data_IF_124049745339
#
_entry.id   IF_124049745339
#
_cell.length_a   1.000
_cell.length_b   1.000
_cell.length_c   1.000
_cell.angle_alpha   90.00
_cell.angle_beta   90.00
_cell.angle_gamma   90.00
#
_symmetry.space_group_name_H-M   'P 1'
#
loop_
_entity.id
_entity.type
_entity.pdbx_description
1 polymer ?
#
# COMPACT_ATOMS: atom_id res chain seq x y z
N UNK A 1 16.69 2.73 -20.30
CA UNK A 1 15.47 1.81 -19.49
C UNK A 1 15.75 0.28 -18.96
N UNK A 2 15.60 0.14 -18.16
CA UNK A 2 15.60 -0.90 -17.62
C UNK A 2 14.28 -1.79 -18.05
N UNK A 3 14.58 -2.89 -19.02
CA UNK A 3 13.33 -3.43 -19.76
C UNK A 3 12.62 -4.14 -18.76
N UNK A 4 12.06 -4.21 -17.87
CA UNK A 4 11.64 -4.86 -17.11
C UNK A 4 9.88 -5.36 -17.50
N UNK A 5 10.45 -6.82 -16.74
CA UNK A 5 9.49 -8.12 -17.55
C UNK A 5 8.18 -7.70 -17.58
N UNK A 6 7.31 -7.83 -18.61
CA UNK A 6 5.87 -7.56 -18.45
C UNK A 6 5.34 -8.06 -17.30
N UNK A 7 4.25 -7.42 -16.63
CA UNK A 7 3.76 -8.25 -15.36
C UNK A 7 2.14 -7.12 -15.25
N UNK A 8 1.30 -7.83 -14.43
CA UNK A 8 0.19 -7.02 -14.10
C UNK A 8 0.81 -6.61 -12.41
N UNK A 9 0.15 -5.42 -12.13
CA UNK A 9 0.72 -5.12 -10.95
C UNK A 9 -0.54 -4.45 -10.39
N UNK A 10 -0.62 -4.33 -8.86
CA UNK A 10 -2.05 -3.32 -8.47
C UNK A 10 -1.56 -2.02 -8.85
N UNK A 11 -2.46 -2.01 -9.19
CA UNK A 11 -2.85 0.14 -9.63
C UNK A 11 -3.54 0.81 -8.64
N UNK A 12 -4.66 0.28 -8.41
CA UNK A 12 -5.36 1.26 -7.65
C UNK A 12 -6.08 -0.27 -6.30
N UNK A 13 -6.32 0.28 -5.19
CA UNK A 13 -7.25 -0.40 -4.63
C UNK A 13 -8.25 0.36 -4.19
N UNK A 14 -9.65 0.13 -4.23
CA UNK A 14 -11.18 0.64 -3.83
C UNK A 14 -11.75 0.04 -2.67
N UNK A 15 -11.52 0.32 -1.57
CA UNK A 15 -12.11 -0.42 -0.27
C UNK A 15 -14.01 -0.13 -0.40
N UNK A 16 -14.71 0.49 -1.55
CA UNK A 16 -15.67 0.01 -1.25
C UNK A 16 -16.44 -1.18 -2.27
N UNK A 17 -16.24 -1.00 -3.30
CA UNK A 17 -16.67 -1.91 -4.35
C UNK A 17 -15.60 -2.97 -4.95
N UNK A 18 -14.48 -2.43 -5.93
CA UNK A 18 -13.44 -3.53 -6.24
C UNK A 18 -12.51 -4.19 -5.55
N UNK A 19 -12.12 -4.00 -4.26
CA UNK A 19 -10.64 -4.27 -3.71
C UNK A 19 -9.60 -3.37 -4.46
N UNK A 20 -8.93 -4.81 -5.02
CA UNK A 20 -7.52 -4.49 -5.76
C UNK A 20 -8.18 -4.63 -7.05
N UNK A 21 -7.24 -3.73 -8.39
CA UNK A 21 -7.32 -3.54 -9.48
C UNK A 21 -6.06 -3.61 -10.18
N UNK A 22 -5.93 -4.23 -11.03
CA UNK A 22 -4.79 -4.74 -11.63
C UNK A 22 -4.51 -3.79 -13.29
N UNK A 23 -3.03 -3.55 -13.28
CA UNK A 23 -2.89 -2.90 -15.23
C UNK A 23 -1.37 -3.57 -15.44
N UNK A 24 -1.28 -3.65 -16.42
CA UNK A 24 -0.14 -4.18 -17.02
C UNK A 24 0.81 -2.89 -16.40
N UNK A 25 2.15 -3.17 -16.47
CA UNK A 25 3.58 -2.51 -15.97
C UNK A 25 4.05 -1.50 -17.27
N UNK A 26 3.67 -1.76 -18.36
CA UNK A 26 4.31 -1.08 -19.55
C UNK A 26 3.07 -0.94 -20.43
N UNK A 27 3.02 -0.49 -21.82
CA UNK A 27 2.47 -0.09 -22.72
C UNK A 27 2.88 -1.56 -23.13
N UNK A 28 1.97 -2.40 -23.76
CA UNK A 28 2.31 -3.39 -24.75
C UNK A 28 1.95 -2.88 -26.45
N UNK A 29 2.00 -3.59 -27.65
CA UNK A 29 1.60 -3.07 -28.57
C UNK A 29 0.42 -3.27 -28.81
N UNK A 30 -0.75 -2.55 -29.41
CA UNK A 30 -2.41 -2.49 -30.00
C UNK A 30 -2.45 -3.96 -30.31
N UNK A 31 -2.12 -4.83 -30.94
CA UNK A 31 -2.94 -6.26 -31.54
C UNK A 31 -2.58 -7.22 -30.09
N UNK A 32 -1.88 -6.83 -29.22
CA UNK A 32 -1.34 -8.12 -27.66
C UNK A 32 -2.96 -6.77 -26.84
N UNK A 33 -2.68 -5.95 -26.71
CA UNK A 33 -3.81 -5.49 -26.37
C UNK A 33 -5.07 -5.78 -26.54
N UNK A 34 -5.38 -5.77 -27.63
CA UNK A 34 -6.93 -5.73 -28.18
C UNK A 34 -7.57 -7.41 -27.70
N UNK A 35 -6.67 -8.34 -27.59
CA UNK A 35 -6.40 -10.28 -27.10
C UNK A 35 -7.24 -9.93 -25.63
N UNK A 36 -6.65 -9.14 -25.24
CA UNK A 36 -6.95 -9.12 -23.44
C UNK A 36 -8.07 -7.72 -23.13
N UNK A 37 -8.26 -6.91 -23.77
CA UNK A 37 -8.87 -5.94 -23.55
C UNK A 37 -10.16 -5.94 -22.89
N UNK A 38 -11.10 -7.35 -23.73
CA UNK A 38 -12.17 -8.02 -22.81
C UNK A 38 -11.94 -8.34 -21.37
N UNK A 39 -10.95 -8.55 -20.63
CA UNK A 39 -10.74 -8.74 -19.47
C UNK A 39 -10.42 -7.43 -18.68
N UNK A 40 -10.59 -6.34 -19.77
CA UNK A 40 -10.31 -4.89 -18.69
C UNK A 40 -11.49 -4.14 -18.89
N UNK A 41 -12.10 -3.30 -17.99
CA UNK A 41 -12.64 -2.31 -18.04
C UNK A 41 -11.79 -1.10 -17.91
N UNK A 42 -12.27 -0.12 -18.45
CA UNK A 42 -11.59 1.26 -18.83
C UNK A 42 -12.23 2.17 -17.84
N UNK A 43 -11.91 2.40 -16.64
CA UNK A 43 -12.53 3.26 -15.37
C UNK A 43 -12.07 4.61 -15.58
N UNK A 44 -13.46 5.60 -14.92
CA UNK A 44 -12.99 6.61 -15.01
C UNK A 44 -13.19 7.06 -13.70
N UNK A 45 -12.85 8.60 -12.72
CA UNK A 45 -13.05 9.01 -11.89
C UNK A 45 -14.44 8.76 -11.58
N UNK A 46 -15.62 8.71 -12.76
CA UNK A 46 -17.01 8.95 -12.51
C UNK A 46 -17.09 7.23 -11.63
N UNK A 47 -16.65 6.32 -11.98
CA UNK A 47 -16.73 4.90 -11.89
C UNK A 47 -16.10 4.34 -10.03
N UNK A 48 -16.34 5.32 -9.15
CA UNK A 48 -15.95 5.14 -7.73
C UNK A 48 -16.92 6.42 -7.26
N UNK A 49 -17.56 6.83 -7.40
CA UNK A 49 -18.49 7.69 -6.72
C UNK A 49 -19.22 7.57 -5.57
N UNK A 50 -18.99 7.37 -4.59
CA UNK A 50 -19.89 7.99 -3.67
C UNK A 50 -19.31 8.51 -2.49
N UNK A 51 -19.68 9.87 -1.83
CA UNK A 51 -19.47 10.41 -0.67
C UNK A 51 -17.96 10.50 -0.27
N UNK A 52 -17.42 9.80 -0.01
CA UNK A 52 -15.71 9.52 0.63
C UNK A 52 -15.25 8.51 -0.18
N UNK A 53 -14.05 8.83 -1.56
CA UNK A 53 -13.72 7.96 -2.37
C UNK A 53 -12.52 7.49 -1.74
N UNK A 54 -12.99 6.15 -0.42
CA UNK A 54 -11.82 5.18 -0.66
C UNK A 54 -11.63 4.62 -1.25
N UNK A 55 -10.55 5.57 -2.55
CA UNK A 55 -9.49 4.53 -3.30
C UNK A 55 -8.41 5.35 -3.20
N UNK A 56 -7.42 3.97 -3.03
CA UNK A 56 -5.68 4.68 -2.81
C UNK A 56 -4.72 4.16 -4.35
N UNK A 57 -4.78 5.15 -5.15
CA UNK A 57 -4.02 5.23 -6.52
C UNK A 57 -3.62 5.69 -7.52
N UNK A 58 -4.23 5.02 -8.93
CA UNK A 58 -4.38 5.16 -10.42
C UNK A 58 -5.61 4.51 -10.56
N UNK A 59 -6.68 5.19 -10.04
CA UNK A 59 -8.22 4.50 -10.43
C UNK A 59 -8.04 4.74 -12.44
N UNK A 60 -7.60 5.67 -12.91
CA UNK A 60 -8.13 5.67 -14.52
C UNK A 60 -7.03 4.84 -15.37
N UNK A 61 -7.86 4.19 -16.15
CA UNK A 61 -7.21 4.20 -17.31
C UNK A 61 -7.95 1.83 -17.58
N UNK A 62 -7.63 1.49 -18.57
CA UNK A 62 -7.48 0.38 -18.28
C UNK A 62 -7.27 -0.91 -17.26
N UNK A 63 -8.43 -1.47 -16.09
CA UNK A 63 -7.87 -1.90 -15.18
C UNK A 63 -8.38 -3.71 -15.42
N UNK A 64 -7.89 -4.22 -14.51
CA UNK A 64 -8.34 -6.09 -14.64
C UNK A 64 -8.73 -6.42 -13.46
N UNK A 65 -9.70 -6.67 -12.73
CA UNK A 65 -9.83 -7.50 -11.68
C UNK A 65 -9.26 -8.85 -11.49
N UNK A 66 -9.29 -8.95 -10.18
CA UNK A 66 -8.31 -10.34 -9.72
C UNK A 66 -8.93 -11.31 -10.28
N UNK A 67 -10.14 -12.00 -10.39
CA UNK A 67 -10.42 -12.72 -11.15
C UNK A 67 -9.76 -13.12 -12.39
N UNK A 68 -9.72 -12.12 -13.38
CA UNK A 68 -9.00 -12.39 -14.67
C UNK A 68 -7.97 -12.32 -14.74
N UNK A 69 -6.98 -12.07 -13.79
CA UNK A 69 -5.17 -11.68 -13.75
C UNK A 69 -5.33 -13.21 -14.44
N UNK A 70 -5.51 -14.17 -13.91
CA UNK A 70 -4.30 -15.37 -14.48
C UNK A 70 -4.48 -15.61 -16.03
N UNK A 71 -6.23 -15.52 -16.60
CA UNK A 71 -6.35 -15.30 -18.00
C UNK A 71 -5.53 -14.10 -18.63
N UNK A 72 -5.53 -13.02 -18.28
CA UNK A 72 -4.59 -12.14 -18.71
C UNK A 72 -3.36 -12.55 -18.86
N UNK A 73 -2.55 -12.49 -17.37
CA UNK A 73 -1.38 -13.46 -17.62
C UNK A 73 -1.09 -14.32 -18.76
N UNK A 74 -2.07 -15.53 -18.78
CA UNK A 74 -1.45 -16.19 -19.65
C UNK A 74 -1.83 -16.02 -21.33
N UNK A 75 -2.43 -15.62 -22.09
CA UNK A 75 -2.87 -14.96 -22.77
C UNK A 75 -1.39 -14.34 -23.54
N UNK A 76 -0.79 -13.34 -22.63
CA UNK A 76 0.13 -12.79 -22.64
C UNK A 76 1.61 -12.89 -22.42
N UNK A 77 1.57 -14.36 -22.50
CA UNK A 77 2.87 -15.34 -22.17
C UNK A 77 3.28 -14.48 -20.63
N UNK A 78 3.09 -14.06 -19.87
CA UNK A 78 3.45 -13.49 -18.61
C UNK A 78 3.97 -14.40 -17.35
N UNK A 79 5.14 -15.18 -17.49
CA UNK A 79 5.79 -16.12 -16.91
C UNK A 79 5.84 -15.78 -15.19
N UNK A 80 6.27 -14.76 -14.73
CA UNK A 80 6.37 -14.22 -13.25
C UNK A 80 4.82 -13.55 -12.92
N UNK A 81 3.81 -14.60 -13.06
CA UNK A 81 2.41 -14.01 -12.50
C UNK A 81 2.49 -13.81 -11.45
N UNK A 82 1.20 -13.43 -10.74
CA UNK A 82 0.57 -12.33 -9.45
C UNK A 82 0.84 -13.57 -8.65
N UNK A 83 -0.17 -14.82 -9.07
CA UNK A 83 0.18 -16.11 -8.15
C UNK A 83 1.29 -16.29 -7.63
N UNK A 84 2.26 -16.68 -8.76
CA UNK A 84 3.92 -17.09 -8.26
C UNK A 84 3.93 -16.12 -7.19
N UNK A 85 4.19 -14.42 -7.33
CA UNK A 85 4.43 -13.71 -6.49
C UNK A 85 4.19 -14.52 -5.44
N UNK A 86 2.73 -14.19 -4.99
CA UNK A 86 2.27 -14.44 -3.97
C UNK A 86 2.31 -15.94 -3.06
N UNK A 87 2.68 -17.09 -3.85
CA UNK A 87 2.86 -18.05 -3.86
C UNK A 87 4.26 -18.11 -2.88
N UNK A 88 5.52 -17.28 -3.47
CA UNK A 88 6.47 -17.12 -3.00
C UNK A 88 6.82 -16.50 -1.25
N UNK A 89 5.57 -15.21 -1.24
CA UNK A 89 5.48 -14.73 0.11
C UNK A 89 5.05 -15.95 1.13
N UNK A 90 4.29 -16.81 0.69
CA UNK A 90 3.79 -17.54 1.82
C UNK A 90 4.22 -18.87 2.25
N UNK A 91 4.97 -18.95 1.57
CA UNK A 91 5.91 -20.23 1.40
C UNK A 91 7.24 -19.79 2.12
N UNK A 92 7.53 -18.65 2.15
CA UNK A 92 8.09 -17.64 2.89
C UNK A 92 7.71 -17.32 4.11
N UNK A 93 6.72 -17.48 4.72
CA UNK A 93 5.58 -17.25 5.60
C UNK A 93 5.64 -18.30 6.29
N UNK A 94 5.90 -19.99 5.57
CA UNK A 94 5.75 -21.27 6.36
C UNK A 94 6.68 -21.42 6.92
N UNK A 95 8.08 -20.50 6.88
CA UNK A 95 9.24 -20.88 7.69
C UNK A 95 9.65 -19.66 8.36
N UNK A 96 9.55 -19.87 9.66
CA UNK A 96 10.46 -18.85 11.19
C UNK A 96 11.21 -18.21 10.90
N UNK A 97 12.02 -19.04 10.05
CA UNK A 97 13.29 -18.17 10.00
C UNK A 97 13.24 -16.91 9.11
N UNK A 98 12.73 -17.46 7.55
CA UNK A 98 12.69 -17.09 5.96
C UNK A 98 11.53 -16.06 6.28
N UNK A 99 10.24 -16.12 7.38
CA UNK A 99 9.51 -15.42 7.72
C UNK A 99 10.09 -14.14 8.28
N UNK A 100 10.72 -14.22 9.54
CA UNK A 100 11.56 -13.19 9.88
C UNK A 100 12.33 -12.05 8.94
N UNK A 101 13.22 -13.00 8.55
CA UNK A 101 14.27 -12.55 7.29
C UNK A 101 13.28 -11.35 6.51
N UNK A 102 12.72 -11.91 6.16
CA UNK A 102 11.59 -11.16 5.24
C UNK A 102 10.88 -9.93 5.70
N UNK A 103 10.02 -10.18 7.23
CA UNK A 103 9.94 -8.98 7.14
C UNK A 103 10.70 -8.10 7.37
N UNK A 104 12.12 -8.27 8.19
CA UNK A 104 13.41 -6.85 8.20
C UNK A 104 13.62 -6.57 6.96
N UNK A 105 14.01 -7.29 6.43
CA UNK A 105 14.27 -6.74 4.81
C UNK A 105 13.20 -5.92 4.38
N UNK A 106 11.93 -6.18 4.56
CA UNK A 106 10.62 -5.64 3.81
C UNK A 106 10.29 -3.91 4.52
N UNK A 107 10.53 -4.16 6.33
CA UNK A 107 11.17 -3.12 6.87
C UNK A 107 12.18 -2.32 6.76
N UNK A 108 13.29 -2.80 6.25
CA UNK A 108 14.67 -2.03 6.27
C UNK A 108 14.10 -1.26 4.67
N UNK A 109 13.48 -1.89 3.71
CA UNK A 109 13.36 -1.35 2.45
C UNK A 109 12.32 -0.15 2.95
N UNK A 110 11.35 -0.57 3.88
CA UNK A 110 10.32 1.00 3.73
C UNK A 110 11.30 1.93 4.48
N UNK A 111 11.78 2.01 5.23
CA UNK A 111 12.69 2.80 5.53
C UNK A 111 13.34 3.82 4.60
N UNK A 112 14.24 3.23 3.57
CA UNK A 112 14.98 3.78 3.12
C UNK A 112 13.89 4.41 2.07
N UNK A 113 13.16 3.83 1.43
CA UNK A 113 12.18 4.15 0.49
C UNK A 113 11.20 5.62 1.29
N UNK A 114 10.83 5.26 2.38
CA UNK A 114 10.24 6.49 2.53
C UNK A 114 11.06 7.94 3.43
N UNK A 115 12.34 7.45 3.65
CA UNK A 115 13.54 8.85 3.97
C UNK A 115 14.15 9.37 3.01
N UNK A 116 13.85 8.68 1.66
CA UNK A 116 15.19 9.08 0.57
C UNK A 116 13.27 9.67 -0.20
N UNK A 117 12.34 8.83 -0.62
CA UNK A 117 11.84 9.38 -1.42
C UNK A 117 10.40 10.26 -1.15
N UNK A 118 9.79 10.01 0.53
CA UNK A 118 9.04 10.85 1.55
C UNK A 118 8.94 12.19 1.51
N UNK A 119 7.96 12.36 1.56
CA UNK A 119 7.45 14.40 1.65
C UNK A 119 7.51 14.22 3.60
N UNK A 120 7.41 15.45 3.86
CA UNK A 120 6.81 15.29 5.38
C UNK A 120 5.91 16.72 5.37
N UNK A 121 5.16 16.85 4.90
CA UNK A 121 3.50 17.73 4.24
C UNK A 121 3.08 17.57 6.10
N UNK A 122 2.65 18.52 6.95
CA UNK A 122 1.84 18.72 8.11
C UNK A 122 0.65 18.22 7.77
N UNK A 123 0.17 17.53 9.04
CA UNK A 123 -1.28 17.01 8.94
C UNK A 123 -1.42 16.40 10.16
N UNK A 124 -2.87 16.11 10.47
CA UNK A 124 -3.77 15.35 11.53
C UNK A 124 -4.07 13.87 11.44
N UNK A 125 -3.67 13.34 12.46
CA UNK A 125 -3.75 11.69 12.17
C UNK A 125 -5.65 11.36 12.43
N UNK A 126 -6.14 12.24 13.05
CA UNK A 126 -7.48 11.75 12.59
C UNK A 126 -8.08 12.17 11.60
N UNK A 127 -7.48 13.23 10.63
CA UNK A 127 -7.92 13.22 9.45
C UNK A 127 -7.60 12.51 8.42
N UNK A 128 -6.45 11.87 8.23
CA UNK A 128 -5.28 10.71 7.95
C UNK A 128 -6.43 9.01 8.05
N UNK A 129 -6.81 9.29 8.99
CA UNK A 129 -7.58 8.44 9.74
C UNK A 129 -9.19 8.02 9.17
N UNK A 130 -9.74 9.27 9.05
CA UNK A 130 -11.39 9.54 8.09
C UNK A 130 -11.63 9.33 6.67
N UNK A 131 -10.25 10.06 6.09
CA UNK A 131 -10.05 9.95 4.83
C UNK A 131 -9.28 8.27 4.46
N UNK A 132 -9.12 7.60 5.18
CA UNK A 132 -8.14 6.22 4.88
C UNK A 132 -9.12 5.01 4.12
N UNK A 133 -8.56 4.47 3.28
CA UNK A 133 -9.28 3.30 2.54
C UNK A 133 -8.41 1.96 3.23
N UNK A 134 -7.23 2.17 3.93
CA UNK A 134 -6.54 1.24 5.05
C UNK A 134 -5.55 1.68 5.53
N UNK A 135 -5.25 1.20 7.31
CA UNK A 135 -4.59 1.69 8.35
C UNK A 135 -4.18 -0.12 8.27
N UNK A 136 -2.46 -0.26 8.11
CA UNK A 136 -2.05 -1.66 8.67
C UNK A 136 -1.04 -0.48 10.30
N UNK A 137 -1.37 -1.42 11.04
CA UNK A 137 -0.36 -1.58 12.50
C UNK A 137 0.47 -2.96 12.86
N UNK A 138 1.32 -2.46 12.03
CA UNK A 138 2.73 -3.60 12.42
C UNK A 138 2.47 -4.07 13.94
N UNK A 139 1.84 -5.22 14.37
CA UNK A 139 2.29 -5.93 15.57
C UNK A 139 1.49 -5.37 16.26
N UNK A 140 0.45 -4.28 16.16
CA UNK A 140 -0.23 -3.76 17.05
C UNK A 140 0.27 -2.62 17.86
N UNK A 141 1.73 -1.94 17.04
CA UNK A 141 2.72 -1.66 18.08
C UNK A 141 2.23 -0.12 18.56
N UNK A 142 1.26 0.49 17.60
CA UNK A 142 0.63 1.53 17.81
C UNK A 142 -0.71 1.52 18.79
N UNK A 143 -1.71 0.79 18.46
CA UNK A 143 -2.35 0.08 19.35
C UNK A 143 -1.85 0.06 20.54
N UNK A 144 -1.10 -0.90 21.04
CA UNK A 144 -0.38 -0.61 22.54
C UNK A 144 0.49 0.16 22.70
N UNK A 145 1.34 1.01 21.72
CA UNK A 145 2.49 1.33 22.36
C UNK A 145 2.06 3.21 22.03
N UNK A 146 1.26 4.11 21.98
CA UNK A 146 1.20 4.88 21.40
C UNK A 146 0.86 6.23 22.79
N UNK A 147 0.47 5.32 23.61
CA UNK A 147 0.26 6.46 24.74
C UNK A 147 1.83 6.92 25.74
N UNK A 148 2.79 5.66 25.05
CA UNK A 148 4.41 5.77 25.89
C UNK A 148 4.81 6.40 25.02
N UNK A 149 4.96 6.94 23.54
CA UNK A 149 5.43 7.28 22.11
C UNK A 149 6.04 6.46 21.81
N UNK A 150 5.32 5.36 21.58
CA UNK A 150 5.80 4.43 20.11
C UNK A 150 5.05 4.07 19.54
N UNK A 151 5.37 2.81 18.40
CA UNK A 151 4.69 2.36 17.43
C UNK A 151 4.28 3.39 16.32
N UNK A 152 3.47 2.23 15.06
CA UNK A 152 3.74 2.72 14.02
C UNK A 152 2.88 2.43 13.22
N UNK A 153 2.10 3.31 12.27
CA UNK A 153 0.80 2.88 11.19
C UNK A 153 1.65 3.63 9.80
N UNK A 154 0.87 2.51 9.00
CA UNK A 154 0.46 2.92 7.44
C UNK A 154 -0.80 2.89 7.14
N UNK A 155 -0.93 4.43 6.53
CA UNK A 155 -2.36 4.46 6.26
C UNK A 155 -1.98 5.01 4.94
N UNK A 156 -3.26 4.63 4.31
CA UNK A 156 -3.45 4.90 2.73
C UNK A 156 -4.40 5.67 2.71
N UNK A 157 -4.38 6.93 1.49
CA UNK A 157 -5.46 8.13 1.51
C UNK A 157 -5.73 7.81 0.06
N UNK A 158 -6.10 8.55 -0.38
CA UNK A 158 -6.48 8.85 -2.20
C UNK A 158 -5.26 9.72 -2.78
N UNK A 159 -4.35 10.45 -1.45
CA UNK A 159 -3.40 11.26 -1.97
C UNK A 159 -1.87 10.12 -2.00
N UNK A 160 -1.93 9.21 -1.80
CA UNK A 160 -0.64 8.32 -0.89
C UNK A 160 -0.77 7.75 0.17
N UNK A 161 0.54 6.74 0.30
CA UNK A 161 0.68 6.09 1.18
C UNK A 161 1.78 7.03 2.52
N UNK A 162 1.05 6.98 3.39
CA UNK A 162 1.69 7.65 4.82
C UNK A 162 2.57 6.27 6.02
N UNK A 163 3.60 6.61 6.43
CA UNK A 163 3.94 5.80 7.59
C UNK A 163 3.89 7.12 8.76
N UNK A 164 3.16 6.71 9.56
CA UNK A 164 3.56 7.47 10.38
C UNK A 164 4.17 6.62 12.01
N UNK A 165 5.39 7.75 12.35
CA UNK A 165 5.76 7.30 13.03
C UNK A 165 5.91 8.15 14.92
N UNK A 166 5.39 6.97 15.73
CA UNK A 166 4.60 8.17 16.99
C UNK A 166 6.57 8.77 17.71
N UNK A 167 6.12 10.12 17.88
CA UNK A 167 7.21 10.68 18.53
C UNK A 167 6.73 11.66 19.52
N UNK A 168 5.92 10.74 20.10
CA UNK A 168 5.37 11.63 21.57
C UNK A 168 6.32 11.50 22.88
N UNK A 169 7.41 10.35 22.99
CA UNK A 169 8.40 10.24 24.31
C UNK A 169 8.62 11.10 24.76
N UNK A 170 9.17 11.23 26.07
CA UNK A 170 9.51 11.90 26.87
C UNK A 170 11.46 12.20 26.14
N UNK A 171 11.66 11.71 25.70
CA UNK A 171 13.09 11.60 25.28
C UNK A 171 12.98 12.37 23.60
N UNK A 172 11.87 11.70 22.48
CA UNK A 172 11.75 12.29 21.44
C UNK A 172 12.30 13.92 21.22
N UNK A 173 13.09 14.09 20.12
CA UNK A 173 13.03 15.14 19.38
C UNK A 173 11.92 15.70 18.40
N UNK A 174 10.46 16.40 18.98
CA UNK A 174 9.58 16.70 19.22
C UNK A 174 9.21 18.04 17.94
N UNK A 175 10.35 18.51 17.80
CA UNK A 175 10.79 19.27 16.78
C UNK A 175 10.66 18.90 15.35
N UNK A 176 10.56 17.42 15.32
CA UNK A 176 10.17 16.20 13.81
C UNK A 176 9.10 16.13 13.59
N UNK A 177 8.00 16.77 14.76
CA UNK A 177 6.67 16.43 14.50
C UNK A 177 5.98 17.12 13.51
N UNK A 178 5.40 16.06 12.48
CA UNK A 178 5.12 17.26 11.06
C UNK A 178 3.21 16.85 11.57
N UNK A 179 3.11 15.75 11.91
CA UNK A 179 1.56 15.10 12.38
C UNK A 179 1.38 15.16 13.60
N UNK A 180 -0.04 16.13 13.74
CA UNK A 180 -0.84 16.32 14.99
C UNK A 180 -1.32 14.42 15.41
N UNK A 181 -1.07 14.19 16.92
CA UNK A 181 -1.81 12.65 17.33
C UNK A 181 -2.58 13.31 18.72
N UNK A 182 -3.00 12.50 19.27
CA UNK A 182 -3.74 13.10 20.46
C UNK A 182 -2.75 13.01 21.64
N UNK A 183 -1.52 11.90 21.75
CA UNK A 183 0.09 11.70 21.88
C UNK A 183 0.50 12.57 22.27
N UNK A 184 0.66 13.71 21.25
CA UNK A 184 1.82 14.86 21.43
C UNK A 184 2.30 14.90 19.97
N UNK A 185 2.08 14.19 19.39
CA UNK A 185 2.25 14.21 17.68
C UNK A 185 3.51 12.75 17.23
N UNK A 186 3.74 13.20 15.67
CA UNK A 186 4.19 11.59 15.13
C UNK A 186 5.20 12.60 13.81
N UNK A 187 6.05 11.70 13.46
CA UNK A 187 7.00 11.89 12.31
C UNK A 187 6.21 11.28 11.06
N UNK A 188 5.55 11.79 10.10
CA UNK A 188 4.98 11.60 8.60
C UNK A 188 5.79 11.05 7.77
N UNK A 189 5.46 10.45 6.95
CA UNK A 189 6.41 10.47 5.78
C UNK A 189 5.35 10.05 4.65
N UNK A 190 4.98 10.89 3.22
CA UNK A 190 4.03 10.49 2.40
C UNK A 190 4.46 10.17 1.21
N UNK A 191 4.22 8.85 0.50
CA UNK A 191 4.65 8.71 -0.66
C UNK A 191 2.99 8.63 -1.78
N UNK A 192 3.85 8.81 -3.06
CA UNK A 192 2.20 8.33 -3.84
C UNK A 192 1.65 6.84 -3.96
N UNK A 193 1.17 6.35 -3.93
CA UNK A 193 0.86 4.86 -4.20
C UNK A 193 2.01 4.20 -5.48
N UNK A 194 2.61 2.93 -4.78
CA UNK A 194 3.33 2.34 -5.80
C UNK A 194 3.19 1.34 -4.58
N UNK A 195 2.79 -0.07 -6.09
CA UNK A 195 2.85 -1.66 -6.01
C UNK A 195 3.98 -2.60 -4.97
N UNK A 196 5.49 -2.15 -4.96
CA UNK A 196 6.10 -2.49 -4.84
C UNK A 196 6.38 -2.20 -3.05
N UNK A 197 5.76 -0.73 -3.09
CA UNK A 197 5.51 -0.52 -1.41
C UNK A 197 4.21 -0.86 -1.11
N UNK A 198 3.30 -0.73 -1.64
CA UNK A 198 1.78 -1.88 -0.93
C UNK A 198 2.54 -3.31 -0.63
N UNK A 199 3.13 -3.63 -1.76
CA UNK A 199 3.54 -5.67 -1.20
C UNK A 199 4.44 -5.27 0.04
N UNK A 200 5.48 -4.10 -0.09
CA UNK A 200 6.46 -4.53 1.31
C UNK A 200 5.64 -4.11 2.80
N UNK A 201 4.20 -3.15 2.95
CA UNK A 201 3.69 -2.84 3.57
C UNK A 201 3.18 -4.15 4.29
N UNK A 202 2.25 -4.87 3.39
CA UNK A 202 1.66 -5.73 3.37
C UNK A 202 2.55 -7.04 3.94
N UNK A 203 3.55 -7.18 3.48
CA UNK A 203 4.62 -8.38 4.30
C UNK A 203 4.61 -8.03 5.32
N UNK A 204 5.83 -6.67 5.79
CA UNK A 204 6.39 -6.53 7.28
C UNK A 204 4.71 -6.40 7.87
N UNK A 205 3.85 -6.02 7.85
CA UNK A 205 2.26 -5.82 9.09
C UNK A 205 1.76 -7.08 8.94
N UNK A 206 2.72 -8.52 8.07
CA UNK A 206 1.33 -9.48 8.02
C UNK A 206 0.07 -8.97 7.63
N UNK A 207 -0.39 -8.22 6.85
CA UNK A 207 -1.74 -7.72 7.00
C UNK A 207 -2.62 -7.24 7.82
N UNK A 208 -1.56 -6.77 8.86
CA UNK A 208 -2.45 -6.67 10.00
C UNK A 208 -3.02 -5.20 10.35
N UNK A 209 -4.63 -5.23 9.87
CA UNK A 209 -5.09 -3.88 9.93
C UNK A 209 -5.52 -3.58 11.46
N UNK A 210 -5.43 -2.31 11.54
CA UNK A 210 -5.34 -1.62 12.67
C UNK A 210 -6.89 -1.49 13.56
N UNK A 211 -7.26 -2.51 14.34
CA UNK A 211 -8.18 -2.57 15.11
C UNK A 211 -8.86 -1.42 16.30
N UNK A 212 -7.35 -0.36 16.82
CA UNK A 212 -7.39 -0.05 18.35
C UNK A 212 -8.82 0.71 18.47
N UNK A 213 -9.13 1.68 19.44
CA UNK A 213 -9.67 2.78 19.42
C UNK A 213 -9.40 3.79 18.31
N UNK A 214 -11.02 4.55 17.31
CA UNK A 214 -10.99 5.45 16.85
C UNK A 214 -9.80 6.57 16.63
N UNK A 215 -9.03 6.48 15.82
CA UNK A 215 -7.93 7.37 15.46
C UNK A 215 -8.50 8.95 14.78
N UNK A 216 -10.00 9.25 15.31
CA UNK A 216 -10.76 9.86 14.81
C UNK A 216 -11.59 10.45 15.84
#
# INVERSE_FOLDING_TARGET
MTNNELKLETKCYDANEYGYLYGLNKKIPDEEFEKVKPFFKDFRRMDFVEGNVQVTGRPEGYRCFEKDVSKVEEILGITNTLEKRQNKVKEAFADPVKKANLIDQSYEWLKILFDKGGTRPEQDLSRLAVHSTKIYDPKDSFKRGCEKGEGELFIYTPHGMWYIINNCGEFSDKSLNNVQTPQGGAVGYRLMYDDLIDRLIRIYSEENIYSGKQLY
#
